data_IF_986881893746
#
_entry.id   IF_986881893746
#
_cell.length_a   1.000
_cell.length_b   1.000
_cell.length_c   1.000
_cell.angle_alpha   90.00
_cell.angle_beta   90.00
_cell.angle_gamma   90.00
#
_symmetry.space_group_name_H-M   'P 1'
#
loop_
_entity.id
_entity.type
_entity.pdbx_description
1 polymer ?
#
# COMPACT_ATOMS: atom_id res chain seq x y z
N UNK A 1 3.51 9.80 5.09
CA UNK A 1 2.72 9.16 5.22
C UNK A 1 3.31 8.46 6.43
N UNK A 2 2.03 7.93 7.38
CA UNK A 2 2.48 7.52 8.85
C UNK A 2 2.21 6.58 8.63
N UNK A 3 2.47 5.63 9.79
CA UNK A 3 2.04 3.67 9.20
C UNK A 3 0.52 3.80 9.62
N UNK A 4 -0.28 4.85 10.39
CA UNK A 4 -1.65 4.59 10.35
C UNK A 4 -2.24 4.74 8.91
N UNK A 5 -1.81 4.95 8.39
CA UNK A 5 -2.28 5.30 6.47
C UNK A 5 -1.64 4.70 5.69
N UNK A 6 -0.51 4.24 5.94
CA UNK A 6 -0.18 2.59 5.20
C UNK A 6 -0.75 1.68 5.47
N UNK A 7 -1.35 1.68 6.58
CA UNK A 7 -2.36 0.14 7.36
C UNK A 7 -3.75 0.10 6.73
N UNK A 8 -4.16 1.57 6.72
CA UNK A 8 -5.69 2.12 6.26
C UNK A 8 -5.67 1.81 4.44
N UNK A 9 -4.58 2.11 3.68
CA UNK A 9 -4.15 1.72 2.28
C UNK A 9 -4.57 0.56 2.41
N UNK A 10 -4.03 -0.42 2.65
CA UNK A 10 -3.45 -1.31 2.18
C UNK A 10 -4.75 -2.34 2.96
N UNK A 11 -5.18 -2.35 3.41
CA UNK A 11 -6.98 -2.68 4.35
C UNK A 11 -7.64 -2.47 3.27
N UNK A 12 -7.95 -0.92 3.03
CA UNK A 12 -8.71 -0.81 1.66
C UNK A 12 -8.42 -1.68 0.52
N UNK A 13 -7.55 -1.34 0.20
CA UNK A 13 -6.94 -2.79 -1.12
C UNK A 13 -7.41 -4.22 -0.82
N UNK A 14 -7.59 -4.13 0.96
CA UNK A 14 -7.69 -5.85 0.94
C UNK A 14 -6.36 -6.69 0.63
N UNK A 15 -5.32 -6.04 0.57
CA UNK A 15 -4.35 -6.93 0.74
C UNK A 15 -3.81 -6.85 2.33
N UNK A 16 -2.83 -8.11 1.86
CA UNK A 16 -1.89 -8.59 3.38
C UNK A 16 -0.62 -7.25 3.24
N UNK A 17 -0.25 -7.67 4.25
CA UNK A 17 1.27 -6.80 4.33
C UNK A 17 2.32 -7.15 3.39
N UNK A 18 2.39 -9.04 2.82
CA UNK A 18 3.15 -9.57 1.74
C UNK A 18 2.23 -8.80 0.28
N UNK A 19 1.48 -9.09 0.44
CA UNK A 19 1.00 -8.50 -0.96
C UNK A 19 1.47 -7.13 -1.56
N UNK A 20 1.08 -5.94 0.07
CA UNK A 20 1.85 -4.76 -0.18
C UNK A 20 3.38 -4.54 -0.93
N UNK A 21 3.84 -5.50 0.05
CA UNK A 21 5.46 -5.35 0.12
C UNK A 21 6.00 -6.14 -1.62
N UNK A 22 5.05 -6.99 -1.65
CA UNK A 22 5.41 -7.22 -3.16
C UNK A 22 5.62 -6.22 -4.11
N UNK A 23 3.77 -5.55 -3.98
CA UNK A 23 3.49 -4.52 -5.40
C UNK A 23 4.97 -3.32 -5.25
N UNK A 24 5.24 -2.98 -3.94
CA UNK A 24 6.08 -2.28 -4.13
C UNK A 24 7.80 -2.18 -4.00
N UNK A 25 7.94 -3.72 -3.78
CA UNK A 25 9.39 -4.04 -4.17
C UNK A 25 10.37 -3.74 -2.65
N UNK A 26 9.61 -4.31 -1.91
CA UNK A 26 10.51 -4.04 -0.35
C UNK A 26 9.62 -5.37 0.45
N UNK A 27 10.01 -5.64 1.35
CA UNK A 27 9.79 -7.23 2.10
C UNK A 27 8.69 -6.39 2.86
N UNK A 28 7.79 -7.83 3.05
CA UNK A 28 6.90 -7.66 4.09
C UNK A 28 7.28 -7.36 5.87
N UNK A 29 8.60 -7.86 6.03
CA UNK A 29 8.83 -7.26 7.75
C UNK A 29 8.69 -5.40 7.04
N UNK A 30 9.37 -4.97 6.13
CA UNK A 30 9.88 -3.46 5.96
C UNK A 30 8.09 -2.59 5.99
N UNK A 31 7.12 -3.24 5.34
CA UNK A 31 5.53 -2.67 5.34
C UNK A 31 5.45 -2.86 7.08
N UNK A 32 6.29 -3.95 7.67
CA UNK A 32 5.13 -4.30 9.17
C UNK A 32 5.75 -3.16 10.28
N UNK A 33 7.30 -2.58 9.42
CA UNK A 33 7.91 -1.84 10.83
C UNK A 33 7.05 -0.22 10.23
N UNK A 34 7.50 0.33 9.19
CA UNK A 34 6.29 1.05 8.66
C UNK A 34 4.90 1.34 9.38
N UNK A 35 4.15 0.04 9.57
CA UNK A 35 2.47 0.55 10.36
C UNK A 35 3.30 0.16 11.21
N UNK A 36 3.78 -0.03 12.41
CA UNK A 36 4.42 0.46 13.90
C UNK A 36 4.92 1.82 13.96
N UNK A 37 5.19 2.44 12.99
CA UNK A 37 5.98 3.76 13.14
C UNK A 37 7.53 3.35 13.40
N UNK A 38 8.17 1.97 13.27
CA UNK A 38 9.53 2.31 13.79
C UNK A 38 10.26 2.58 12.68
N UNK A 39 10.00 2.64 11.41
CA UNK A 39 10.76 3.12 10.36
C UNK A 39 9.78 3.77 9.44
N UNK A 40 10.51 5.04 9.14
CA UNK A 40 9.32 6.01 8.28
C UNK A 40 9.16 5.69 6.88
N UNK A 41 8.28 5.96 5.99
CA UNK A 41 8.09 5.50 4.68
C UNK A 41 8.96 6.20 3.88
N UNK A 42 9.85 5.80 2.64
CA UNK A 42 10.34 6.88 1.77
C UNK A 42 9.55 7.54 1.24
N UNK A 43 10.09 8.44 0.51
CA UNK A 43 9.61 9.62 -0.56
C UNK A 43 8.86 8.37 -1.51
N UNK A 44 9.99 8.02 -2.20
CA UNK A 44 9.39 7.45 -3.62
C UNK A 44 8.36 6.30 -3.24
N UNK A 45 8.43 5.25 -2.50
CA UNK A 45 7.96 4.13 -1.92
C UNK A 45 6.37 4.82 -1.53
N UNK A 46 6.11 6.18 -0.97
CA UNK A 46 4.93 6.60 -0.52
C UNK A 46 4.23 6.97 -1.73
N UNK A 47 4.96 7.96 -2.79
CA UNK A 47 4.50 8.07 -3.99
C UNK A 47 3.80 6.79 -4.74
N UNK A 48 4.75 5.69 -4.83
CA UNK A 48 4.21 4.24 -5.54
C UNK A 48 2.53 4.20 -5.02
N UNK A 49 2.88 4.38 -3.37
CA UNK A 49 1.59 3.59 -2.40
C UNK A 49 0.60 4.54 -3.07
N UNK A 50 0.39 5.61 -3.30
CA UNK A 50 -0.43 6.37 -3.65
C UNK A 50 -0.90 5.99 -5.10
N UNK A 51 -0.01 6.08 -5.89
CA UNK A 51 -0.54 5.39 -7.40
C UNK A 51 -0.96 4.48 -7.06
N UNK A 52 -0.56 3.06 -6.60
CA UNK A 52 -1.26 1.98 -6.64
C UNK A 52 -3.03 2.44 -6.05
N UNK A 53 -2.85 2.75 -4.63
CA UNK A 53 -4.29 2.83 -3.61
C UNK A 53 -5.13 3.70 -5.43
N UNK A 54 -4.77 4.66 -5.86
CA UNK A 54 -5.04 5.49 -7.27
C UNK A 54 -5.84 4.43 -8.35
N UNK A 55 -5.01 3.78 -8.89
CA UNK A 55 -4.96 3.06 -9.86
C UNK A 55 -6.25 1.72 -9.44
N UNK A 56 -6.37 1.22 -8.29
CA UNK A 56 -6.39 0.06 -7.88
C UNK A 56 -8.26 0.10 -7.13
N UNK A 57 -8.19 1.92 -6.35
CA UNK A 57 -9.68 1.91 -5.79
C UNK A 57 -10.84 1.37 -6.36
N UNK A 58 -11.82 0.52 -5.74
CA UNK A 58 -12.91 0.36 -6.10
C UNK A 58 -13.61 0.76 -7.15
N UNK A 59 -13.93 0.21 -8.13
CA UNK A 59 -14.23 1.38 -9.42
C UNK A 59 -15.86 0.54 -9.23
N UNK A 60 -17.02 1.04 -9.85
CA UNK A 60 -17.73 -0.27 -9.84
C UNK A 60 -17.75 -0.10 -11.48
N UNK A 61 -17.81 -1.46 -11.26
CA UNK A 61 -17.95 -1.93 -12.59
C UNK A 61 -16.77 -1.16 -13.59
N UNK A 62 -16.50 -0.98 -14.12
CA UNK A 62 -15.95 -0.91 -15.06
C UNK A 62 -14.71 -1.90 -14.85
N UNK A 63 -14.81 -1.80 -15.16
CA UNK A 63 -13.86 -2.70 -15.11
C UNK A 63 -13.20 -3.19 -16.02
N UNK A 64 -12.80 -3.04 -16.34
CA UNK A 64 -12.52 -3.17 -16.65
C UNK A 64 -11.67 -3.85 -16.92
N UNK A 65 -12.23 -4.19 -17.02
CA UNK A 65 -11.96 -4.39 -17.29
C UNK A 65 -11.87 -4.80 -17.67
N UNK A 66 -11.81 -4.62 -17.69
CA UNK A 66 -12.19 -4.62 -17.79
C UNK A 66 -11.85 -5.32 -17.98
#
# INVERSE_FOLDING_TARGET
MTGVEIRAFREKLGWTQVALAEAIGVTSNTVARWERGEMAISEPAARLLQKIATERRPRTGKGRGD
#
